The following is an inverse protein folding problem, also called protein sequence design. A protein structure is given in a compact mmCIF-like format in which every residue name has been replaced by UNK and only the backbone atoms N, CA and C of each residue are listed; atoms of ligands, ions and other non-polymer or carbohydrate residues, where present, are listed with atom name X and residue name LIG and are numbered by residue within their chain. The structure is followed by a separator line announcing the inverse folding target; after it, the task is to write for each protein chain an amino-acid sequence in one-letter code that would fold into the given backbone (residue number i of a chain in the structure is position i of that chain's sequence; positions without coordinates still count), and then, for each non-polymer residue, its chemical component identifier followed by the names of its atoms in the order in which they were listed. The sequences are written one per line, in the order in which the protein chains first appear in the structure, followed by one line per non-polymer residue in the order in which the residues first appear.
data_IF_780747080140
#
_entry.id   IF_780747080140
#
_cell.length_a   1.000
_cell.length_b   1.000
_cell.length_c   1.000
_cell.angle_alpha   90.00
_cell.angle_beta   90.00
_cell.angle_gamma   90.00
#
_symmetry.space_group_name_H-M   'P 1'
#
loop_
_entity.id
_entity.type
_entity.pdbx_description
1 polymer ?
#
# COMPACT_ATOMS: atom_id res chain seq x y z
N UNK A 1 -30.00 4.79 18.10
CA UNK A 1 -29.46 6.09 18.20
C UNK A 1 -29.30 6.06 19.84
N UNK A 2 -28.18 6.64 20.60
CA UNK A 2 -27.18 7.62 20.09
C UNK A 2 -26.00 7.11 20.85
N UNK A 3 -24.85 7.52 20.50
CA UNK A 3 -23.62 7.62 21.21
C UNK A 3 -23.29 8.33 20.25
N UNK A 4 -22.92 9.21 19.37
CA UNK A 4 -22.16 9.76 18.71
C UNK A 4 -20.29 9.67 18.81
N UNK A 5 -20.21 9.59 20.23
CA UNK A 5 -18.66 9.27 21.23
C UNK A 5 -18.78 7.97 20.94
N UNK A 6 -19.31 7.28 21.44
CA UNK A 6 -19.02 5.49 21.27
C UNK A 6 -18.45 5.10 19.51
N UNK A 7 -19.69 6.03 19.18
CA UNK A 7 -19.08 5.45 17.64
C UNK A 7 -17.64 5.84 16.88
N UNK A 8 -17.77 6.92 17.36
CA UNK A 8 -16.32 7.62 16.80
C UNK A 8 -14.46 6.91 17.72
N UNK A 9 -15.09 6.51 18.55
CA UNK A 9 -14.16 5.87 19.38
C UNK A 9 -14.04 4.40 19.14
N UNK A 10 -15.03 3.66 18.47
CA UNK A 10 -15.02 2.02 18.03
C UNK A 10 -14.21 2.26 17.01
N UNK A 11 -12.74 2.01 16.60
CA UNK A 11 -12.17 1.30 15.60
C UNK A 11 -12.60 0.71 14.60
N UNK A 12 -13.06 1.00 13.53
CA UNK A 12 -13.42 0.12 12.27
C UNK A 12 -13.22 -0.69 11.93
N UNK A 13 -13.53 -1.95 12.74
CA UNK A 13 -13.52 -3.32 12.21
C UNK A 13 -13.96 -3.65 11.18
N UNK A 14 -13.92 -3.07 10.19
CA UNK A 14 -14.11 -3.15 8.71
C UNK A 14 -12.52 -4.01 8.27
N UNK A 15 -13.24 -5.50 8.21
CA UNK A 15 -11.53 -5.87 7.71
C UNK A 15 -10.96 -5.22 6.74
N UNK A 16 -9.92 -5.41 7.05
CA UNK A 16 -9.01 -4.44 5.91
C UNK A 16 -8.56 -5.27 4.76
N UNK A 17 -9.14 -4.51 4.05
CA UNK A 17 -9.29 -4.77 2.77
C UNK A 17 -9.23 -6.71 1.97
N UNK A 18 -10.52 -6.95 1.69
CA UNK A 18 -10.92 -8.36 1.30
C UNK A 18 -9.72 -9.03 0.40
N UNK A 19 -8.96 -9.93 0.22
CA UNK A 19 -9.06 -11.28 -0.13
C UNK A 19 -7.41 -10.33 -1.49
N UNK A 20 -6.41 -9.54 -1.14
CA UNK A 20 -5.57 -8.86 -2.11
C UNK A 20 -5.10 -9.63 -3.14
N UNK A 21 -5.78 -9.43 -4.44
CA UNK A 21 -5.75 -10.22 -5.51
C UNK A 21 -4.58 -10.43 -6.09
N UNK A 22 -3.78 -11.35 -6.24
CA UNK A 22 -2.41 -11.46 -6.36
C UNK A 22 -2.43 -10.66 -8.53
N UNK A 23 -1.66 -10.08 -8.62
CA UNK A 23 -1.25 -9.40 -10.10
C UNK A 23 -1.27 -10.51 -11.18
N UNK A 24 -2.09 -10.85 -12.20
CA UNK A 24 -2.05 -11.35 -13.28
C UNK A 24 -0.69 -11.71 -13.50
N UNK A 25 -0.04 -13.12 -14.38
CA UNK A 25 1.35 -12.91 -15.15
C UNK A 25 1.15 -12.15 -15.89
N UNK A 26 1.70 -11.00 -16.61
CA UNK A 26 2.04 -10.64 -18.23
C UNK A 26 2.31 -11.58 -18.42
N UNK A 27 2.14 -11.34 -20.14
CA UNK A 27 2.36 -12.16 -21.33
C UNK A 27 3.36 -11.29 -21.86
N UNK A 28 3.72 -10.36 -21.87
CA UNK A 28 4.90 -9.78 -22.38
C UNK A 28 5.37 -8.36 -21.54
N UNK A 29 6.62 -8.28 -22.02
CA UNK A 29 7.54 -7.37 -21.29
C UNK A 29 6.33 -5.49 -21.35
N UNK A 30 6.64 -5.52 -19.94
CA UNK A 30 5.94 -4.07 -19.92
C UNK A 30 4.18 -4.03 -20.17
N UNK A 31 3.58 -5.23 -19.81
CA UNK A 31 2.01 -5.19 -19.94
C UNK A 31 1.56 -4.65 -18.51
N UNK A 32 2.10 -5.11 -17.04
CA UNK A 32 2.02 -4.54 -15.69
C UNK A 32 3.48 -4.10 -14.95
N UNK A 33 2.75 -2.67 -14.80
CA UNK A 33 3.84 -2.46 -13.94
C UNK A 33 3.42 -1.89 -12.78
N UNK A 34 3.83 -2.57 -11.71
CA UNK A 34 4.02 -1.76 -10.40
C UNK A 34 4.96 -1.01 -9.62
N UNK A 35 4.77 0.13 -8.75
CA UNK A 35 5.57 0.80 -8.49
C UNK A 35 5.39 0.26 -6.81
N UNK A 36 6.45 0.41 -6.07
CA UNK A 36 6.75 0.53 -4.52
C UNK A 36 7.61 1.32 -4.18
N UNK A 37 7.28 2.08 -2.96
CA UNK A 37 8.29 3.40 -2.10
C UNK A 37 9.23 3.11 -1.11
N UNK A 38 10.08 2.44 -0.66
CA UNK A 38 10.62 2.68 0.45
C UNK A 38 11.39 3.94 0.99
N UNK A 39 10.08 4.58 2.01
CA UNK A 39 10.64 5.65 2.42
C UNK A 39 11.43 5.40 4.21
N UNK A 40 11.66 6.75 5.22
CA UNK A 40 12.75 6.43 6.38
C UNK A 40 13.85 5.80 6.21
N UNK A 41 14.31 5.83 5.04
CA UNK A 41 15.95 5.57 4.68
C UNK A 41 17.08 6.30 5.61
N UNK A 42 17.92 6.45 6.02
CA UNK A 42 18.76 7.53 6.58
C UNK A 42 19.48 8.33 4.57
N UNK A 43 19.05 9.21 5.08
CA UNK A 43 19.42 10.55 3.94
C UNK A 43 20.86 10.01 3.07
N UNK A 44 20.42 9.63 2.21
CA UNK A 44 21.72 9.67 0.65
C UNK A 44 22.10 10.63 -0.11
N UNK A 45 22.30 11.57 -0.04
CA UNK A 45 22.45 12.60 -0.98
C UNK A 45 21.30 13.61 -1.24
N UNK A 46 20.78 13.93 0.45
CA UNK A 46 19.29 14.61 0.75
C UNK A 46 17.76 13.46 -0.08
N UNK A 47 18.26 12.31 -0.58
CA UNK A 47 17.77 11.28 -0.84
C UNK A 47 16.87 10.48 0.33
N UNK A 48 15.81 10.17 0.77
CA UNK A 48 15.02 9.27 2.00
C UNK A 48 14.42 8.65 1.43
N UNK A 49 14.16 8.33 0.16
CA UNK A 49 12.99 7.36 -0.41
C UNK A 49 13.60 7.04 -1.95
N UNK A 50 13.46 5.26 -2.20
CA UNK A 50 13.47 4.75 -3.03
C UNK A 50 12.30 4.39 -3.96
N UNK A 51 12.29 4.24 -4.85
CA UNK A 51 10.65 3.97 -5.84
C UNK A 51 11.60 2.22 -6.54
N UNK A 52 10.65 1.40 -6.88
CA UNK A 52 11.44 0.23 -6.72
C UNK A 52 10.08 -0.45 -7.42
N UNK A 53 10.45 -1.29 -8.53
CA UNK A 53 9.06 -2.02 -9.25
C UNK A 53 9.48 -3.68 -8.54
N UNK A 54 8.06 -3.97 -8.04
CA UNK A 54 8.13 -4.80 -7.24
C UNK A 54 7.83 -6.57 -7.71
N UNK A 55 7.57 -6.19 -9.61
CA UNK A 55 6.79 -7.18 -10.11
C UNK A 55 7.52 -7.11 -11.48
N UNK A 56 8.97 -7.50 -10.88
CA UNK A 56 10.00 -7.54 -11.97
C UNK A 56 10.28 -9.38 -12.32
#
# INVERSE_FOLDING_TARGET
RTCDVFQRQKYSATTLGGLLQPSPIPNAVWEDLSLDFITGLPKSRGHEAVLVDPVG
#
